data_IF_006906069736
#
_entry.id   IF_006906069736
#
_cell.length_a   1.000
_cell.length_b   1.000
_cell.length_c   1.000
_cell.angle_alpha   90.00
_cell.angle_beta   90.00
_cell.angle_gamma   90.00
#
_symmetry.space_group_name_H-M   'P 1'
#
loop_
_entity.id
_entity.type
_entity.pdbx_description
1 polymer ?
#
# COMPACT_ATOMS: atom_id res chain seq x y z
N UNK A 1 13.56 -11.22 -0.55
CA UNK A 1 12.48 -11.01 -0.12
C UNK A 1 11.26 -10.44 -1.20
N UNK A 2 11.60 -10.32 -2.29
CA UNK A 2 11.00 -9.54 -3.61
C UNK A 2 10.40 -11.53 -4.54
N UNK A 3 11.09 -11.87 -4.11
CA UNK A 3 10.93 -13.66 -5.42
C UNK A 3 9.79 -14.16 -4.32
N UNK A 4 9.83 -14.03 -3.03
CA UNK A 4 8.78 -14.90 -2.34
C UNK A 4 7.41 -14.04 -2.08
N UNK A 5 7.11 -12.80 -2.07
CA UNK A 5 6.16 -12.47 -2.04
C UNK A 5 5.50 -12.56 -3.95
N UNK A 6 6.45 -12.35 -4.50
CA UNK A 6 6.60 -13.07 -6.24
C UNK A 6 5.36 -14.37 -6.17
N UNK A 7 6.11 -14.97 -5.74
CA UNK A 7 5.74 -16.71 -5.74
C UNK A 7 4.50 -17.13 -4.74
N UNK A 8 4.07 -16.20 -4.23
CA UNK A 8 2.89 -16.52 -3.16
C UNK A 8 1.37 -15.86 -3.44
N UNK A 9 1.95 -14.25 -4.30
CA UNK A 9 0.95 -14.15 -5.27
C UNK A 9 0.50 -14.88 -6.54
N UNK A 10 1.70 -15.46 -6.93
CA UNK A 10 1.25 -16.07 -8.36
C UNK A 10 0.81 -16.94 -8.00
N UNK A 11 0.55 -18.02 -6.54
CA UNK A 11 0.50 -19.25 -6.21
C UNK A 11 -1.21 -18.80 -5.77
N UNK A 12 -1.35 -17.59 -5.24
CA UNK A 12 -2.75 -17.07 -5.02
C UNK A 12 -3.47 -17.34 -6.04
N UNK A 13 -3.18 -16.58 -6.61
CA UNK A 13 -3.72 -16.01 -8.35
C UNK A 13 -4.36 -17.46 -8.82
N UNK A 14 -3.48 -18.48 -9.43
CA UNK A 14 -3.41 -19.93 -9.33
C UNK A 14 -4.92 -20.61 -8.66
N UNK A 15 -4.71 -20.36 -7.47
CA UNK A 15 -5.55 -21.29 -6.74
C UNK A 15 -6.84 -20.82 -6.53
N UNK A 16 -6.96 -19.86 -6.71
CA UNK A 16 -8.28 -18.64 -6.56
C UNK A 16 -9.46 -18.68 -7.86
N UNK A 17 -9.00 -19.76 -8.59
CA UNK A 17 -8.96 -19.57 -10.72
C UNK A 17 -10.29 -19.21 -10.74
N UNK A 18 -11.44 -20.07 -9.98
CA UNK A 18 -13.20 -19.53 -9.98
C UNK A 18 -13.70 -18.97 -9.09
N UNK A 19 -13.37 -18.14 -8.09
CA UNK A 19 -14.09 -17.10 -7.25
C UNK A 19 -12.99 -15.88 -7.00
N UNK A 20 -13.44 -14.57 -8.00
CA UNK A 20 -12.91 -13.36 -8.29
C UNK A 20 -12.51 -12.69 -6.57
N UNK A 21 -14.17 -12.64 -6.02
CA UNK A 21 -13.68 -12.28 -4.08
C UNK A 21 -12.84 -13.13 -3.66
N UNK A 22 -12.38 -14.32 -3.50
CA UNK A 22 -11.30 -14.77 -2.90
C UNK A 22 -10.13 -14.21 -3.65
N UNK A 23 -10.00 -14.23 -4.94
CA UNK A 23 -8.54 -13.50 -5.73
C UNK A 23 -8.33 -12.27 -4.45
N UNK A 24 -9.40 -11.10 -4.58
CA UNK A 24 -9.15 -10.05 -4.41
C UNK A 24 -8.44 -10.00 -2.69
N UNK A 25 -9.52 -11.05 -1.84
CA UNK A 25 -8.77 -10.96 -0.67
C UNK A 25 -7.72 -12.06 -0.46
N UNK A 26 -7.15 -12.97 -1.49
CA UNK A 26 -6.03 -13.54 -1.26
C UNK A 26 -4.61 -12.37 -1.56
N UNK A 27 -5.07 -11.73 -2.32
CA UNK A 27 -3.99 -10.67 -2.96
C UNK A 27 -3.53 -9.73 -1.75
N UNK A 28 -5.24 -9.33 -1.20
CA UNK A 28 -4.99 -8.49 -0.33
C UNK A 28 -4.08 -8.84 1.32
N UNK A 29 -4.54 -10.33 1.51
CA UNK A 29 -3.67 -10.46 2.42
C UNK A 29 -2.18 -10.90 2.28
N UNK A 30 -1.61 -11.68 0.87
CA UNK A 30 -0.35 -11.76 1.34
C UNK A 30 0.21 -10.40 0.96
N UNK A 31 -0.35 -9.06 0.28
CA UNK A 31 0.30 -7.36 0.06
C UNK A 31 0.62 -7.08 1.69
N UNK A 32 -0.67 -7.25 2.54
CA UNK A 32 -0.96 -6.98 4.22
C UNK A 32 0.53 -7.40 4.76
N UNK A 33 0.52 -8.94 4.51
CA UNK A 33 1.67 -9.23 5.21
C UNK A 33 2.52 -9.16 4.99
N UNK A 34 3.35 -8.82 3.72
CA UNK A 34 4.73 -7.90 3.17
C UNK A 34 4.47 -6.84 3.80
N UNK A 35 3.26 -6.06 3.80
CA UNK A 35 3.98 -4.28 4.24
C UNK A 35 4.02 -4.68 5.96
N UNK A 36 3.36 -5.86 6.59
CA UNK A 36 3.36 -5.64 8.34
C UNK A 36 5.19 -6.32 8.18
N UNK A 37 5.66 -7.30 7.64
CA UNK A 37 7.08 -7.83 7.69
C UNK A 37 7.64 -6.53 7.15
N UNK A 38 7.68 -5.40 6.41
CA UNK A 38 8.46 -4.68 5.86
C UNK A 38 8.15 -3.46 6.57
N UNK A 39 7.27 -3.52 8.34
CA UNK A 39 7.43 -2.25 8.58
C UNK A 39 6.32 -0.69 8.21
N UNK A 40 5.81 -1.31 6.90
CA UNK A 40 5.37 -0.07 6.22
C UNK A 40 5.99 0.86 5.64
N UNK A 41 7.67 0.10 5.29
CA UNK A 41 8.08 0.80 4.78
C UNK A 41 7.84 1.66 3.21
N UNK A 42 8.07 2.58 3.23
CA UNK A 42 7.51 3.79 1.45
C UNK A 42 8.65 2.90 0.59
N UNK A 43 10.10 2.40 0.60
CA UNK A 43 11.01 1.67 -0.46
C UNK A 43 9.84 0.81 -0.64
N UNK A 44 10.18 -0.15 0.49
CA UNK A 44 9.45 -1.48 0.45
C UNK A 44 8.17 -1.86 -0.39
N UNK A 45 6.89 -0.88 0.08
CA UNK A 45 6.13 -0.73 -0.59
C UNK A 45 6.15 -0.55 -1.80
N UNK A 46 6.68 0.07 -3.02
CA UNK A 46 7.09 -0.02 -3.63
C UNK A 46 7.28 -1.33 -4.74
N UNK A 47 8.58 -1.75 -3.98
CA UNK A 47 8.78 -3.44 -4.71
C UNK A 47 7.98 -4.41 -4.26
N UNK A 48 6.68 -4.59 -3.15
CA UNK A 48 5.62 -5.19 -2.60
C UNK A 48 4.70 -4.76 -4.01
N UNK A 49 4.25 -3.89 -4.03
CA UNK A 49 3.17 -3.44 -5.31
C UNK A 49 3.68 -3.96 -6.87
N UNK A 50 5.30 -3.89 -7.16
CA UNK A 50 5.95 -4.34 -8.39
C UNK A 50 5.62 -5.71 -8.23
N UNK A 51 6.02 -6.67 -7.44
CA UNK A 51 6.50 -7.98 -6.83
C UNK A 51 4.95 -8.54 -7.31
N UNK A 52 3.56 -8.08 -6.48
CA UNK A 52 2.31 -8.28 -6.64
C UNK A 52 1.89 -8.51 -7.85
N UNK A 53 2.26 -7.22 -9.06
CA UNK A 53 1.61 -6.91 -9.79
C UNK A 53 2.60 -8.07 -11.40
N UNK A 54 3.50 -8.31 -10.87
CA UNK A 54 4.52 -9.36 -11.55
C UNK A 54 3.92 -10.72 -11.29
N UNK A 55 3.46 -11.28 -10.10
CA UNK A 55 2.80 -12.64 -9.41
C UNK A 55 1.69 -12.31 -10.31
N UNK A 56 0.60 -11.44 -10.30
CA UNK A 56 -0.62 -11.47 -10.85
C UNK A 56 -0.30 -11.76 -12.45
N UNK A 57 0.55 -10.80 -13.30
CA UNK A 57 0.77 -11.34 -14.45
C UNK A 57 1.33 -12.76 -14.75
N UNK A 58 1.91 -13.35 -13.79
CA UNK A 58 2.85 -14.70 -14.16
C UNK A 58 1.27 -15.50 -13.89
N UNK A 59 0.55 -15.52 -12.70
CA UNK A 59 -0.34 -16.68 -12.55
C UNK A 59 -1.54 -16.35 -13.22
N UNK A 60 -1.58 -15.30 -14.22
CA UNK A 60 -3.25 -14.97 -14.92
C UNK A 60 -2.80 -15.45 -16.83
N UNK A 61 -1.01 -15.18 -17.02
CA UNK A 61 -0.52 -15.84 -18.55
C UNK A 61 -1.46 -17.39 -18.74
N UNK A 62 -1.57 -17.93 -18.21
CA UNK A 62 -2.41 -19.54 -18.86
C UNK A 62 -3.97 -19.19 -18.55
N UNK A 63 -4.56 -18.31 -18.11
CA UNK A 63 -6.10 -18.12 -18.32
C UNK A 63 -6.62 -17.90 -19.44
N UNK A 64 -6.19 -16.56 -20.70
CA UNK A 64 -6.52 -16.29 -21.70
C UNK A 64 -7.33 -14.87 -21.43
N UNK A 65 -7.91 -14.99 -22.32
CA UNK A 65 -8.73 -13.33 -22.72
C UNK A 65 -9.95 -13.55 -21.16
N UNK A 66 -10.40 -14.79 -20.31
CA UNK A 66 -11.33 -14.86 -19.25
C UNK A 66 -10.88 -14.27 -18.25
N UNK A 67 -9.20 -13.46 -17.68
CA UNK A 67 -8.82 -13.34 -16.90
C UNK A 67 -9.18 -11.71 -16.87
N UNK A 68 -9.59 -11.03 -17.28
CA UNK A 68 -9.52 -9.52 -17.53
C UNK A 68 -10.47 -9.31 -15.97
N UNK A 69 -11.40 -9.84 -15.56
CA UNK A 69 -12.26 -9.30 -14.49
C UNK A 69 -11.44 -9.86 -13.04
N UNK A 70 -10.20 -10.80 -13.06
CA UNK A 70 -9.08 -11.53 -12.33
C UNK A 70 -8.43 -10.52 -12.18
N UNK A 71 -7.43 -9.81 -13.63
CA UNK A 71 -6.65 -8.64 -13.90
C UNK A 71 -7.16 -7.48 -12.11
N UNK A 72 -8.67 -7.04 -12.60
CA UNK A 72 -8.98 -6.25 -11.80
C UNK A 72 -9.00 -6.30 -10.60
N UNK A 73 -9.63 -7.74 -9.89
CA UNK A 73 -10.19 -8.01 -8.41
C UNK A 73 -8.53 -8.20 -8.01
N UNK A 74 -7.70 -8.22 -8.13
CA UNK A 74 -6.21 -8.74 -8.12
C UNK A 74 -5.46 -7.07 -7.97
N UNK A 75 -5.97 -6.05 -8.76
CA UNK A 75 -5.55 -4.89 -8.53
C UNK A 75 -5.93 -4.43 -7.21
N UNK A 76 -6.99 -4.51 -7.14
CA UNK A 76 -8.29 -4.04 -6.26
C UNK A 76 -7.70 -4.06 -5.02
N UNK A 77 -7.46 -5.77 -5.04
CA UNK A 77 -7.06 -6.53 -3.41
C UNK A 77 -5.51 -5.14 -3.01
N UNK A 78 -4.39 -5.35 -4.45
CA UNK A 78 -3.70 -4.65 -3.79
C UNK A 78 -3.96 -3.25 -3.61
N UNK A 79 -4.65 -2.04 -3.92
CA UNK A 79 -4.90 -0.91 -3.63
C UNK A 79 -5.55 -1.06 -2.79
N UNK A 80 -6.43 -1.97 -1.99
CA UNK A 80 -7.33 -2.04 -0.20
C UNK A 80 -6.37 -2.26 0.93
N UNK A 81 -5.10 -3.23 0.08
CA UNK A 81 -4.09 -3.17 1.15
C UNK A 81 -3.00 -2.25 1.20
N UNK A 82 -2.33 -1.30 0.18
CA UNK A 82 -1.93 -0.19 0.28
C UNK A 82 -2.70 1.16 0.94
N UNK A 83 -3.94 1.26 0.57
CA UNK A 83 -4.54 2.15 1.31
C UNK A 83 -4.90 1.90 2.78
N UNK A 84 -4.91 0.89 2.70
CA UNK A 84 -4.93 0.31 4.80
C UNK A 84 -3.37 0.65 5.47
N UNK A 85 -2.54 0.62 5.12
CA UNK A 85 -1.07 0.76 5.18
C UNK A 85 -1.34 2.02 5.46
N UNK A 86 -1.60 3.48 4.66
CA UNK A 86 -1.83 4.63 5.11
C UNK A 86 -2.61 4.84 5.65
N UNK A 87 -3.56 4.13 5.83
CA UNK A 87 -4.52 4.11 7.39
C UNK A 87 -3.71 3.78 8.67
N UNK A 88 -3.27 2.83 8.41
CA UNK A 88 -2.20 2.65 9.60
C UNK A 88 -1.34 3.56 10.33
N UNK A 89 -0.58 4.36 8.78
CA UNK A 89 0.56 5.37 9.14
C UNK A 89 -0.15 6.50 9.90
N UNK A 90 -1.75 7.07 9.34
CA UNK A 90 -2.11 8.11 9.74
C UNK A 90 -2.32 7.60 11.48
N UNK A 91 -3.47 6.30 12.17
CA UNK A 91 -3.50 6.13 13.24
C UNK A 91 -2.53 6.20 14.18
N UNK A 92 -0.95 5.94 13.75
CA UNK A 92 -0.07 6.10 14.48
C UNK A 92 0.85 7.22 14.58
N UNK A 93 0.09 8.26 14.02
CA UNK A 93 0.78 9.65 14.05
C UNK A 93 -0.16 9.93 15.03
N UNK A 94 -0.98 10.07 14.54
CA UNK A 94 -2.52 10.33 15.68
C UNK A 94 -2.58 10.09 17.24
N UNK A 95 -1.83 8.76 17.63
CA UNK A 95 -1.53 8.20 18.85
C UNK A 95 -0.11 8.81 19.14
N UNK A 96 0.79 8.79 18.56
CA UNK A 96 2.20 9.39 19.05
C UNK A 96 1.82 11.26 18.79
N UNK A 97 1.10 11.78 18.75
CA UNK A 97 0.25 12.94 19.23
C UNK A 97 -0.79 12.96 20.41
N UNK A 98 -1.24 12.29 20.58
CA UNK A 98 -2.19 11.86 21.44
C UNK A 98 -1.07 11.71 22.91
N UNK A 99 0.03 10.96 23.08
CA UNK A 99 0.84 10.79 23.59
C UNK A 99 2.12 11.79 23.89
N UNK A 100 1.52 12.98 23.43
CA UNK A 100 2.65 14.24 23.82
C UNK A 100 3.44 14.05 22.85
N UNK A 101 3.82 13.02 22.14
CA UNK A 101 5.01 13.51 21.02
C UNK A 101 5.22 14.13 20.11
N UNK A 102 6.25 14.81 20.41
CA UNK A 102 6.87 16.32 19.76
C UNK A 102 7.23 15.21 18.30
N UNK A 103 6.91 15.66 17.66
CA UNK A 103 7.94 15.45 15.97
C UNK A 103 8.24 16.69 15.65
N UNK A 104 9.49 16.80 15.34
CA UNK A 104 10.15 17.04 14.55
C UNK A 104 9.23 18.09 12.68
N UNK A 105 9.17 19.35 12.64
CA UNK A 105 8.58 19.27 11.40
C UNK A 105 9.33 18.59 9.91
N UNK A 106 11.06 18.14 10.47
CA UNK A 106 11.36 17.59 9.26
C UNK A 106 10.76 15.82 9.08
N UNK A 107 10.66 15.53 10.50
CA UNK A 107 9.90 13.88 10.56
C UNK A 107 8.85 13.85 9.66
N UNK A 108 7.59 14.91 10.47
CA UNK A 108 6.46 14.64 9.66
C UNK A 108 6.18 14.99 8.57
N UNK A 109 7.41 15.84 7.72
CA UNK A 109 7.65 16.27 6.26
C UNK A 109 7.61 15.27 5.44
N UNK A 110 8.72 14.38 5.76
CA UNK A 110 9.36 12.74 5.03
C UNK A 110 8.66 12.15 5.26
N UNK A 111 7.98 11.82 6.43
CA UNK A 111 6.34 10.86 6.39
C UNK A 111 5.24 11.21 5.10
N UNK A 112 5.21 12.06 5.40
CA UNK A 112 4.00 13.18 3.88
C UNK A 112 4.45 12.88 3.09
N UNK A 113 5.61 13.64 2.82
CA UNK A 113 6.44 13.22 1.11
C UNK A 113 6.45 11.54 0.96
N UNK A 114 6.42 10.99 1.64
CA UNK A 114 6.47 9.40 1.34
C UNK A 114 5.16 9.15 1.43
N UNK A 115 3.98 9.59 2.07
CA UNK A 115 3.03 8.69 1.79
C UNK A 115 2.06 9.29 0.52
N UNK A 116 2.42 10.73 0.14
CA UNK A 116 2.20 11.48 -0.90
C UNK A 116 1.98 11.10 -2.48
N UNK A 117 3.10 10.21 -2.27
CA UNK A 117 3.82 10.07 -3.77
C UNK A 117 3.10 8.02 -3.75
N UNK A 118 2.53 7.41 -2.76
CA UNK A 118 1.83 5.91 -2.66
C UNK A 118 1.02 5.95 -4.44
N UNK A 119 -0.17 7.04 -4.09
CA UNK A 119 -0.94 7.06 -5.25
C UNK A 119 -0.31 7.06 -6.91
N UNK A 120 0.58 7.59 -6.65
CA UNK A 120 1.38 7.79 -8.45
C UNK A 120 2.04 6.81 -7.94
N UNK A 121 3.03 6.22 -6.96
CA UNK A 121 3.59 4.99 -7.57
C UNK A 121 3.25 3.67 -7.49
N UNK A 122 1.88 3.09 -7.15
CA UNK A 122 0.64 2.59 -7.60
C UNK A 122 -0.12 2.23 -8.60
N UNK A 123 -0.12 3.64 -9.22
CA UNK A 123 -0.43 3.86 -10.75
C UNK A 123 1.00 3.95 -11.67
N UNK A 124 2.16 4.36 -10.89
CA UNK A 124 2.98 3.53 -12.38
C UNK A 124 3.41 2.52 -12.21
N UNK A 125 3.63 1.92 -11.11
CA UNK A 125 3.42 0.46 -10.92
C UNK A 125 2.88 -0.45 -12.00
N UNK A 126 1.14 -0.05 -12.43
CA UNK A 126 0.44 -0.73 -12.48
C UNK A 126 0.84 -0.71 -14.43
N UNK A 127 1.21 0.92 -15.00
CA UNK A 127 1.92 1.10 -16.43
C UNK A 127 2.98 0.20 -16.53
N UNK A 128 3.90 -0.10 -15.43
CA UNK A 128 5.11 -0.77 -15.99
C UNK A 128 4.97 -2.33 -15.87
N UNK A 129 3.64 -2.65 -15.11
CA UNK A 129 3.20 -4.29 -15.12
C UNK A 129 2.84 -4.42 -17.16
N UNK A 130 1.94 -3.36 -17.63
CA UNK A 130 1.77 -3.34 -18.84
C UNK A 130 2.51 -2.99 -20.37
N UNK A 131 3.79 -2.39 -19.22
CA UNK A 131 4.87 -2.38 -20.38
C UNK A 131 5.74 -3.78 -20.22
N UNK A 132 5.02 -4.84 -19.62
CA UNK A 132 5.82 -5.54 -18.95
C UNK A 132 5.32 -6.85 -19.33
N UNK A 133 4.12 -6.62 -20.09
CA UNK A 133 3.22 -7.40 -19.76
C UNK A 133 3.32 -7.74 -21.83
N UNK A 134 2.52 -9.43 -22.39
CA UNK A 134 2.15 -8.85 -23.71
C UNK A 134 0.59 -9.12 -24.10
N UNK A 135 0.17 -9.07 -24.98
CA UNK A 135 -0.99 -9.63 -25.65
C UNK A 135 -1.56 -9.01 -24.57
N UNK A 136 -2.82 -9.72 -24.52
CA UNK A 136 -4.15 -9.42 -23.82
C UNK A 136 -4.09 -8.59 -22.35
N UNK A 137 -3.24 -9.03 -21.92
CA UNK A 137 -2.79 -9.26 -20.56
C UNK A 137 -2.65 -7.08 -20.29
N UNK A 138 -1.53 -7.20 -21.46
CA UNK A 138 -1.20 -5.77 -21.24
C UNK A 138 -2.09 -4.64 -21.49
N UNK A 139 -2.97 -5.02 -22.80
CA UNK A 139 -4.68 -4.31 -22.69
C UNK A 139 -4.81 -4.19 -21.55
N UNK A 140 -5.40 -4.71 -20.65
CA UNK A 140 -6.13 -5.31 -19.34
C UNK A 140 -5.40 -4.52 -18.51
N UNK A 141 -3.96 -3.67 -18.00
CA UNK A 141 -3.12 -3.35 -17.21
C UNK A 141 -2.96 -1.73 -17.56
N UNK A 142 -3.43 -1.48 -19.04
CA UNK A 142 -3.41 -0.02 -19.35
C UNK A 142 -4.65 0.14 -19.35
N UNK A 143 -5.78 -0.06 -19.57
CA UNK A 143 -7.22 0.45 -19.44
C UNK A 143 -7.67 -0.13 -18.16
N UNK A 144 -6.93 -0.37 -17.09
CA UNK A 144 -7.24 -0.57 -15.16
C UNK A 144 -6.15 0.68 -14.95
N UNK A 145 -5.26 1.03 -15.66
CA UNK A 145 -4.35 1.94 -15.35
C UNK A 145 -4.90 3.41 -15.55
N UNK A 146 -5.26 3.18 -16.72
CA UNK A 146 -5.93 4.67 -17.38
C UNK A 146 -7.42 5.10 -16.56
N UNK A 147 -8.24 3.78 -16.30
CA UNK A 147 -9.59 4.31 -15.42
C UNK A 147 -9.10 4.82 -14.06
N UNK A 148 -7.88 3.70 -13.21
CA UNK A 148 -7.89 4.36 -12.05
C UNK A 148 -7.17 5.40 -11.55
N UNK A 149 -6.52 6.27 -12.73
CA UNK A 149 -5.96 7.64 -13.12
C UNK A 149 -6.93 8.38 -13.25
N UNK A 150 -8.39 8.44 -13.78
CA UNK A 150 -9.48 9.44 -13.28
C UNK A 150 -10.38 8.63 -13.06
N UNK A 151 -10.71 8.27 -12.11
CA UNK A 151 -11.27 7.78 -11.24
C UNK A 151 -10.74 7.38 -9.59
N UNK A 152 -9.75 8.27 -9.17
CA UNK A 152 -9.27 7.67 -8.10
C UNK A 152 -8.75 5.79 -8.01
N UNK A 153 -8.14 5.74 -6.61
CA UNK A 153 -7.83 4.90 -5.97
C UNK A 153 -8.37 4.98 -4.71
N UNK A 154 -8.59 3.42 -3.82
CA UNK A 154 -8.68 3.27 -2.72
C UNK A 154 -7.18 4.19 -1.89
N UNK A 155 -5.90 4.13 -1.82
CA UNK A 155 -4.72 4.39 -1.41
C UNK A 155 -5.00 6.19 -1.83
N UNK A 156 -5.30 6.27 -3.17
CA UNK A 156 -5.11 8.01 -3.26
C UNK A 156 -6.13 8.89 -2.22
N UNK A 157 -7.50 7.85 -1.73
CA UNK A 157 -8.40 8.69 -1.23
C UNK A 157 -8.27 8.42 0.50
N UNK A 158 -7.06 7.97 0.89
CA UNK A 158 -6.62 7.65 1.94
C UNK A 158 -5.49 8.40 2.23
N UNK A 159 -4.51 8.46 0.92
CA UNK A 159 -3.58 9.77 1.44
C UNK A 159 -4.40 10.82 1.46
N UNK A 160 -5.12 11.39 0.35
CA UNK A 160 -5.95 12.73 0.50
C UNK A 160 -5.88 12.82 2.30
N UNK A 161 -7.08 11.86 2.72
CA UNK A 161 -7.40 11.85 4.12
C UNK A 161 -6.02 12.12 5.38
N UNK A 162 -5.11 11.57 5.10
CA UNK A 162 -4.12 11.68 5.65
C UNK A 162 -3.40 13.31 5.37
N UNK A 163 -3.48 13.87 4.43
CA UNK A 163 -2.81 14.91 3.69
C UNK A 163 -3.77 15.53 4.20
N UNK A 164 -4.64 16.05 4.25
CA UNK A 164 -5.78 16.67 5.04
C UNK A 164 -5.57 17.20 6.66
N UNK A 165 -5.45 16.23 6.90
CA UNK A 165 -5.33 15.85 8.48
C UNK A 165 -3.86 16.06 9.12
N UNK A 166 -2.77 15.80 8.50
CA UNK A 166 -1.56 16.86 8.69
C UNK A 166 -1.37 17.93 8.41
N UNK A 167 -2.12 18.48 7.13
CA UNK A 167 -2.02 19.96 7.29
C UNK A 167 -2.68 20.75 8.13
N UNK A 168 -3.90 20.42 8.75
CA UNK A 168 -4.44 20.80 9.74
C UNK A 168 -3.75 21.16 11.45
N UNK A 169 -2.99 20.00 11.30
CA UNK A 169 -2.06 20.17 12.48
C UNK A 169 -0.80 20.60 12.55
N UNK A 170 -0.37 20.83 11.22
CA UNK A 170 1.18 21.58 10.76
C UNK A 170 0.80 23.06 10.78
N UNK A 171 -0.34 23.30 10.62
CA UNK A 171 -0.69 25.16 10.71
C UNK A 171 -0.82 25.11 12.41
N UNK A 172 -1.03 24.58 13.10
CA UNK A 172 -0.95 24.66 14.39
C UNK A 172 0.99 24.54 15.17
N UNK A 173 1.60 23.59 14.30
CA UNK A 173 2.88 23.53 14.59
C UNK A 173 4.41 24.73 14.16
N UNK A 174 3.77 25.43 13.07
CA UNK A 174 4.39 26.30 12.43
C UNK A 174 5.08 27.36 13.26
N UNK A 175 3.77 27.88 14.34
CA UNK A 175 4.06 28.61 15.65
C UNK A 175 5.05 28.68 17.27
N UNK A 176 5.89 27.31 17.12
CA UNK A 176 6.67 26.83 17.85
C UNK A 176 7.89 26.62 17.43
N UNK A 177 9.03 26.80 17.94
CA UNK A 177 10.44 26.96 17.74
C UNK A 177 10.91 25.53 18.21
N UNK A 178 11.21 24.46 17.41
CA UNK A 178 11.56 23.26 17.79
C UNK A 178 12.86 23.10 17.21
N UNK A 179 14.16 22.89 17.84
CA UNK A 179 15.37 21.99 17.53
C UNK A 179 15.75 20.85 18.47
N UNK A 180 15.36 19.90 17.23
CA UNK A 180 15.55 18.47 17.13
C UNK A 180 16.91 17.87 16.87
N UNK A 181 17.84 16.98 17.34
CA UNK A 181 18.96 16.43 16.95
C UNK A 181 18.42 15.40 15.67
N UNK A 182 19.26 15.16 14.40
CA UNK A 182 19.22 14.14 13.78
C UNK A 182 18.60 12.45 14.38
N UNK A 183 19.68 12.46 15.44
CA UNK A 183 19.36 11.40 16.23
C UNK A 183 17.86 11.08 17.04
N UNK A 184 17.25 11.95 16.94
CA UNK A 184 15.66 11.74 18.07
C UNK A 184 14.87 11.77 16.16
N UNK A 185 15.30 12.58 15.15
CA UNK A 185 14.12 11.88 14.67
C UNK A 185 14.44 10.35 13.42
N UNK A 186 15.42 10.22 13.75
CA UNK A 186 15.48 8.69 13.19
C UNK A 186 14.72 7.50 14.53
N UNK A 187 14.94 7.69 15.56
CA UNK A 187 14.32 7.26 16.69
C UNK A 187 12.61 7.28 16.17
N UNK A 188 12.40 8.76 16.14
CA UNK A 188 10.60 8.70 16.01
C UNK A 188 10.32 8.34 15.06
N UNK A 189 11.09 7.79 13.79
CA UNK A 189 10.25 7.58 12.55
C UNK A 189 10.29 6.00 13.11
N UNK A 190 11.33 5.38 14.07
CA UNK A 190 11.38 4.09 13.77
C UNK A 190 10.07 3.37 15.29
N UNK A 191 9.68 4.34 15.48
CA UNK A 191 8.62 4.17 16.36
C UNK A 191 7.18 4.22 16.19
N UNK A 192 6.86 5.20 15.23
CA UNK A 192 6.17 5.15 13.99
C UNK A 192 5.99 4.07 13.05
N UNK A 193 6.80 4.00 12.33
CA UNK A 193 6.95 2.70 11.38
C UNK A 193 6.12 1.31 12.51
N UNK A 194 6.63 1.34 13.59
CA UNK A 194 6.69 0.25 14.38
C UNK A 194 4.96 0.40 14.94
N UNK A 195 4.91 1.46 15.43
CA UNK A 195 2.78 1.45 15.70
C UNK A 195 2.25 1.12 14.49
N UNK A 196 3.02 1.79 13.27
CA UNK A 196 1.98 1.71 11.86
C UNK A 196 1.99 0.53 11.59
N UNK A 197 2.91 -0.33 11.72
CA UNK A 197 3.27 -2.25 12.11
C UNK A 197 2.27 -2.87 12.51
N UNK A 198 1.76 -2.76 13.69
CA UNK A 198 1.25 -3.40 14.95
C UNK A 198 -0.36 -3.13 14.54
N UNK A 199 -0.56 -1.67 13.77
CA UNK A 199 -2.32 -1.51 13.61
C UNK A 199 -2.48 -2.53 12.54
N UNK A 200 -1.45 -2.26 11.69
CA UNK A 200 -1.58 -3.23 10.00
C UNK A 200 -1.61 -4.45 10.37
N UNK A 201 -0.88 -5.42 11.63
CA UNK A 201 -0.83 -6.58 11.68
C UNK A 201 -2.18 -6.62 12.85
N UNK A 202 -3.23 -6.02 13.43
CA UNK A 202 -4.46 -6.01 13.78
C UNK A 202 -5.53 -5.87 12.58
N UNK A 203 -5.18 -4.84 11.78
CA UNK A 203 -6.17 -4.88 10.55
C UNK A 203 -6.15 -6.46 9.88
N UNK A 204 -5.02 -6.87 9.53
CA UNK A 204 -4.59 -8.47 8.74
C UNK A 204 -5.52 -9.40 9.45
N UNK A 205 -5.14 -9.48 10.99
CA UNK A 205 -5.74 -10.62 12.01
C UNK A 205 -7.14 -10.23 11.98
N UNK A 206 -7.86 -9.21 11.83
CA UNK A 206 -9.14 -8.61 11.97
C UNK A 206 -10.19 -9.52 10.81
N UNK A 207 -8.89 -9.66 9.17
CA UNK A 207 -9.67 -10.39 8.24
C UNK A 207 -9.50 -12.03 8.63
N UNK A 208 -8.24 -12.34 8.74
CA UNK A 208 -8.04 -13.53 8.77
C UNK A 208 -9.49 -14.23 9.78
N UNK A 209 -9.54 -13.24 10.92
CA UNK A 209 -11.15 -13.64 11.74
C UNK A 209 -12.29 -13.68 10.88
N UNK A 210 -12.48 -13.25 9.67
CA UNK A 210 -13.81 -13.00 9.39
C UNK A 210 -14.25 -14.13 8.24
N UNK A 211 -13.00 -14.48 8.08
CA UNK A 211 -13.10 -15.70 6.66
C UNK A 211 -12.84 -17.19 7.15
N UNK A 212 -12.76 -17.42 8.97
CA UNK A 212 -13.26 -18.26 9.23
C UNK A 212 -14.53 -18.88 9.46
#
# INVERSE_FOLDING_TARGET
MSIENKQEVTESVRASAGDLAQLRENVRGVVMKALVDHQADPAAMREIMRDTLAGVGDGLVERGNQASDAVREAVRGMDEAVGRSVYAVQMALEEAWSMGHRFAATDVKDTVDAVKDLESDLLSTIREAADKTQGWLRGEFTDLGTHLARTGTDTGTQVKAVMDKLNSRMAGIANGSMQETMAAAEEARGRLNAVASGILRGLADSLDAKNK
#
